data_IF_743587965824
#
_entry.id   IF_743587965824
#
_cell.length_a   1.000
_cell.length_b   1.000
_cell.length_c   1.000
_cell.angle_alpha   90.00
_cell.angle_beta   90.00
_cell.angle_gamma   90.00
#
_symmetry.space_group_name_H-M   'P 1'
#
loop_
_entity.id
_entity.type
_entity.pdbx_description
1 polymer ?
#
# COMPACT_ATOMS: atom_id res chain seq x y z
N UNK A 1 18.32 12.93 11.67
CA UNK A 1 17.62 12.16 10.98
C UNK A 1 17.72 11.28 10.04
N UNK A 2 17.00 9.78 9.42
CA UNK A 2 17.15 8.72 8.37
C UNK A 2 16.75 9.65 7.65
N UNK A 3 17.23 9.21 6.26
CA UNK A 3 16.68 9.56 4.92
C UNK A 3 15.63 9.00 4.77
N UNK A 4 14.64 9.94 4.52
CA UNK A 4 13.02 9.41 4.21
C UNK A 4 12.70 8.58 3.22
N UNK A 5 12.11 7.56 3.04
CA UNK A 5 11.70 6.41 1.75
C UNK A 5 10.35 7.37 1.32
N UNK A 6 10.82 7.37 0.08
CA UNK A 6 9.61 7.84 -1.35
C UNK A 6 9.25 6.78 -1.90
N UNK A 7 8.03 6.22 -2.16
CA UNK A 7 7.60 5.05 -3.34
C UNK A 7 6.56 5.84 -4.26
N UNK A 8 5.86 4.63 -4.78
CA UNK A 8 4.65 4.86 -5.74
C UNK A 8 3.45 3.36 -5.00
N UNK A 9 2.49 4.09 -5.19
CA UNK A 9 1.47 3.20 -5.01
C UNK A 9 0.56 2.79 -6.84
N UNK A 10 1.78 1.66 -7.23
CA UNK A 10 1.23 0.85 -8.77
C UNK A 10 -0.35 1.01 -8.67
N UNK A 11 -0.57 1.79 -9.86
CA UNK A 11 -2.46 1.60 -10.58
C UNK A 11 -2.47 -0.02 -11.01
N UNK A 12 -2.48 -0.65 -10.03
CA UNK A 12 -2.69 -2.06 -11.05
C UNK A 12 -4.07 -2.68 -11.77
N UNK A 13 -5.38 -1.69 -10.93
CA UNK A 13 -6.45 -1.65 -11.37
C UNK A 13 -7.04 -0.55 -12.43
N UNK A 14 -7.92 -0.94 -12.81
CA UNK A 14 -8.39 0.41 -13.97
C UNK A 14 -9.33 1.44 -13.34
N UNK A 15 -8.84 2.22 -13.85
CA UNK A 15 -8.82 3.53 -12.91
C UNK A 15 -7.92 4.08 -11.87
N UNK A 16 -7.10 3.34 -11.69
CA UNK A 16 -5.83 3.52 -10.63
C UNK A 16 -6.51 3.84 -9.50
N UNK A 17 -6.11 5.19 -9.01
CA UNK A 17 -6.22 5.11 -7.39
C UNK A 17 -7.70 6.58 -7.70
N UNK A 18 -8.05 6.68 -8.75
CA UNK A 18 -9.06 7.95 -9.02
C UNK A 18 -10.82 7.44 -8.94
N UNK A 19 -11.58 7.91 -8.50
CA UNK A 19 -13.09 7.23 -8.63
C UNK A 19 -13.54 8.50 -9.29
N UNK A 20 -13.17 8.55 -10.72
CA UNK A 20 -13.76 9.91 -11.06
C UNK A 20 -13.96 9.65 -12.83
N UNK A 21 -15.17 9.78 -13.27
CA UNK A 21 -15.53 9.81 -14.97
C UNK A 21 -14.67 10.66 -15.55
N UNK A 22 -14.16 12.00 -14.91
CA UNK A 22 -13.56 12.99 -15.56
C UNK A 22 -12.13 12.81 -15.22
N UNK A 23 -11.25 12.17 -14.17
CA UNK A 23 -10.43 11.80 -14.04
C UNK A 23 -9.45 10.81 -14.96
N UNK A 24 -8.53 10.67 -15.38
CA UNK A 24 -7.45 9.76 -15.66
C UNK A 24 -7.88 8.47 -15.46
N UNK A 25 -8.13 7.62 -16.63
CA UNK A 25 -8.60 6.49 -16.16
C UNK A 25 -7.81 5.34 -16.98
N UNK A 26 -6.42 5.51 -16.46
CA UNK A 26 -5.86 4.02 -16.47
C UNK A 26 -5.91 2.55 -17.04
N UNK A 27 -5.47 1.71 -18.06
CA UNK A 27 -6.03 0.75 -17.63
C UNK A 27 -5.21 -0.35 -17.20
N UNK A 28 -6.06 -1.34 -16.41
CA UNK A 28 -5.34 -2.65 -15.76
C UNK A 28 -4.21 -3.09 -16.87
N UNK A 29 -3.53 -2.59 -17.10
CA UNK A 29 -2.18 -3.67 -17.96
C UNK A 29 -0.79 -3.80 -17.48
N UNK A 30 -0.13 -4.41 -17.77
CA UNK A 30 1.44 -4.59 -17.39
C UNK A 30 2.44 -3.53 -18.17
N UNK A 31 1.95 -3.11 -19.07
CA UNK A 31 2.05 -1.94 -19.71
C UNK A 31 2.72 -0.96 -19.18
N UNK A 32 1.53 -0.55 -18.36
CA UNK A 32 1.12 1.11 -17.73
C UNK A 32 1.59 0.54 -16.66
N UNK A 33 1.80 -0.57 -16.15
CA UNK A 33 2.43 -0.74 -14.64
C UNK A 33 3.90 -0.70 -14.58
N UNK A 34 4.59 -1.74 -15.47
CA UNK A 34 5.80 -1.35 -16.59
C UNK A 34 6.52 0.38 -16.45
N UNK A 35 5.82 1.05 -16.97
CA UNK A 35 6.21 2.38 -17.45
C UNK A 35 6.19 2.99 -16.47
N UNK A 36 5.07 2.66 -15.17
CA UNK A 36 5.14 3.57 -14.11
C UNK A 36 6.00 3.18 -12.77
N UNK A 37 6.78 1.97 -12.89
CA UNK A 37 7.68 1.66 -12.18
C UNK A 37 8.89 1.93 -12.66
N UNK A 38 9.48 1.96 -14.23
CA UNK A 38 10.44 2.31 -14.66
C UNK A 38 10.49 4.32 -14.72
N UNK A 39 9.88 5.32 -14.46
CA UNK A 39 9.69 6.13 -14.22
C UNK A 39 9.77 6.16 -12.68
N UNK A 40 9.04 5.23 -11.84
CA UNK A 40 9.67 6.06 -10.28
C UNK A 40 10.88 5.50 -10.07
N UNK A 41 12.03 4.28 -10.79
CA UNK A 41 13.06 4.31 -10.55
C UNK A 41 14.24 5.22 -11.10
N UNK A 42 13.43 6.17 -12.48
CA UNK A 42 14.26 6.66 -12.95
C UNK A 42 14.40 7.92 -12.13
N UNK A 43 13.19 8.38 -12.04
CA UNK A 43 13.34 9.51 -10.19
C UNK A 43 13.93 9.87 -8.96
N UNK A 44 14.36 8.18 -9.08
CA UNK A 44 15.14 7.91 -8.11
C UNK A 44 14.11 7.75 -6.49
N UNK A 45 12.85 7.21 -6.65
CA UNK A 45 11.89 6.72 -5.72
C UNK A 45 12.85 5.75 -5.40
N UNK A 46 11.96 4.95 -3.90
CA UNK A 46 12.97 4.03 -3.14
C UNK A 46 12.69 2.75 -3.31
N UNK A 47 10.89 2.79 -3.35
CA UNK A 47 9.84 1.25 -3.66
C UNK A 47 8.68 1.91 -4.91
N UNK A 48 8.38 0.84 -5.01
CA UNK A 48 7.24 0.56 -5.47
C UNK A 48 5.81 -0.65 -4.41
N UNK A 49 5.24 -0.55 -4.58
CA UNK A 49 4.09 -1.23 -4.02
C UNK A 49 2.66 -1.89 -4.90
N UNK A 50 1.92 -2.94 -5.02
CA UNK A 50 0.86 -2.76 -5.64
C UNK A 50 -0.24 -3.59 -4.59
N UNK A 51 -1.15 -3.10 -4.71
CA UNK A 51 -2.12 -3.73 -4.18
C UNK A 51 -2.72 -5.08 -4.66
N UNK A 52 -3.52 -6.19 -3.57
CA UNK A 52 -4.01 -7.22 -4.12
C UNK A 52 -5.65 -6.65 -4.45
N UNK A 53 -6.38 -7.10 -4.86
CA UNK A 53 -7.63 -7.02 -5.18
C UNK A 53 -8.84 -8.12 -6.63
N UNK A 54 -9.28 -8.63 -5.88
CA UNK A 54 -9.97 -10.04 -6.74
C UNK A 54 -11.40 -9.16 -7.02
N UNK A 55 -12.10 -8.50 -6.84
CA UNK A 55 -13.16 -8.14 -6.89
C UNK A 55 -13.37 -6.40 -6.88
N UNK A 56 -13.63 -5.45 -7.77
CA UNK A 56 -13.87 -4.45 -7.44
C UNK A 56 -15.23 -3.62 -7.13
N UNK A 57 -15.50 -2.41 -7.05
CA UNK A 57 -16.43 -1.85 -6.25
C UNK A 57 -17.75 -1.47 -7.29
N UNK A 58 -17.58 -1.65 -8.58
CA UNK A 58 -18.35 -1.22 -9.66
C UNK A 58 -18.97 0.68 -9.99
N UNK A 59 -19.64 0.70 -9.91
CA UNK A 59 -20.11 2.14 -10.31
C UNK A 59 -19.80 2.40 -11.95
N UNK A 60 -19.72 3.15 -12.20
CA UNK A 60 -20.19 3.60 -13.67
C UNK A 60 -18.40 3.68 -14.09
N UNK A 61 -17.19 3.90 -12.89
CA UNK A 61 -16.05 3.70 -13.76
C UNK A 61 -15.54 2.03 -13.49
N UNK A 62 -16.28 1.25 -13.27
CA UNK A 62 -16.13 -0.06 -12.89
C UNK A 62 -14.90 -0.07 -12.12
N UNK A 63 -14.84 1.14 -10.65
CA UNK A 63 -13.60 1.22 -10.05
C UNK A 63 -13.12 -0.23 -9.65
N UNK A 64 -11.98 -0.72 -10.34
CA UNK A 64 -10.91 -1.59 -10.11
C UNK A 64 -11.30 -3.05 -10.38
N UNK A 65 -12.52 -3.10 -11.21
CA UNK A 65 -13.05 -4.66 -11.91
C UNK A 65 -12.53 -5.18 -12.24
N UNK A 66 -11.19 -4.55 -13.08
CA UNK A 66 -9.87 -5.27 -13.92
C UNK A 66 -8.65 -4.73 -12.95
N UNK A 67 -8.27 -5.81 -12.15
CA UNK A 67 -7.07 -5.73 -11.95
C UNK A 67 -6.19 -6.68 -12.12
N UNK A 68 -4.80 -6.76 -12.27
CA UNK A 68 -3.83 -7.66 -12.11
C UNK A 68 -3.13 -8.51 -10.80
N UNK A 69 -2.85 -9.29 -11.35
CA UNK A 69 -2.58 -10.30 -9.69
C UNK A 69 -1.19 -9.44 -9.17
N UNK A 70 -1.15 -9.18 -7.99
CA UNK A 70 0.17 -8.83 -7.35
C UNK A 70 1.36 -9.40 -7.36
N UNK A 71 1.19 -10.81 -7.23
CA UNK A 71 2.75 -11.42 -7.12
C UNK A 71 2.95 -11.63 -8.81
N UNK A 72 2.56 -12.28 -9.70
CA UNK A 72 2.81 -12.39 -11.19
C UNK A 72 3.42 -11.43 -11.36
N UNK A 73 2.93 -9.78 -10.98
CA UNK A 73 2.90 -8.56 -11.99
C UNK A 73 3.76 -7.92 -11.33
N UNK A 74 4.31 -8.03 -9.95
CA UNK A 74 5.18 -7.56 -9.06
C UNK A 74 6.95 -8.58 -9.66
N UNK A 75 6.57 -9.88 -9.91
CA UNK A 75 7.94 -10.47 -10.16
C UNK A 75 8.32 -9.89 -11.80
N UNK A 76 7.44 -9.64 -12.37
CA UNK A 76 8.20 -9.10 -13.80
C UNK A 76 8.49 -7.75 -13.50
N UNK A 77 7.77 -6.46 -13.16
CA UNK A 77 8.60 -5.59 -12.67
C UNK A 77 9.83 -5.94 -11.72
N UNK A 78 10.11 -6.71 -11.19
CA UNK A 78 11.38 -7.32 -10.78
C UNK A 78 12.70 -7.30 -11.77
N UNK A 79 11.66 -7.86 -12.44
CA UNK A 79 12.94 -8.16 -13.54
C UNK A 79 13.63 -6.94 -14.67
N UNK A 80 12.48 -6.13 -14.92
CA UNK A 80 12.46 -4.81 -15.33
C UNK A 80 13.11 -3.48 -15.02
N UNK A 81 13.81 -3.81 -13.31
CA UNK A 81 13.90 -3.09 -12.33
C UNK A 81 15.29 -3.05 -11.79
N UNK A 82 16.39 -1.90 -11.78
CA UNK A 82 17.57 -2.37 -11.05
C UNK A 82 17.67 -2.27 -9.36
N UNK A 83 17.17 -0.75 -9.07
CA UNK A 83 17.07 -0.34 -7.62
C UNK A 83 15.90 -0.16 -6.85
N UNK A 84 15.11 -0.06 -7.33
CA UNK A 84 13.84 0.34 -6.69
C UNK A 84 13.44 -0.85 -5.64
N UNK A 85 12.70 -0.99 -4.67
CA UNK A 85 12.19 -1.99 -4.31
C UNK A 85 10.82 -2.37 -4.48
N UNK A 86 10.75 -3.94 -4.21
CA UNK A 86 9.16 -4.35 -5.03
C UNK A 86 8.87 -5.04 -3.99
N UNK A 87 7.46 -4.18 -3.58
CA UNK A 87 6.92 -4.56 -2.49
C UNK A 87 5.57 -5.13 -2.98
N UNK A 88 5.17 -6.36 -2.95
CA UNK A 88 3.97 -7.07 -2.88
C UNK A 88 3.17 -7.49 -2.71
N UNK A 89 1.72 -7.33 -2.56
CA UNK A 89 0.84 -7.78 -1.71
C UNK A 89 0.14 -8.94 -1.40
N UNK A 90 0.25 -9.86 -0.83
CA UNK A 90 -0.71 -10.97 -0.43
C UNK A 90 -1.45 -11.16 0.95
N UNK A 91 -2.77 -11.89 0.42
CA UNK A 91 -3.80 -12.38 1.41
C UNK A 91 -3.27 -13.32 1.91
N UNK A 92 -3.01 -13.36 3.76
CA UNK A 92 -2.87 -14.13 4.41
C UNK A 92 -3.85 -15.37 4.29
N UNK A 93 -4.89 -15.01 4.00
CA UNK A 93 -6.32 -16.47 3.68
C UNK A 93 -6.29 -17.12 2.61
N UNK A 94 -6.04 -16.43 1.51
CA UNK A 94 -5.95 -16.72 -0.05
C UNK A 94 -4.65 -17.62 -0.09
N UNK A 95 -3.66 -17.87 0.51
CA UNK A 95 -2.22 -18.43 0.12
C UNK A 95 -2.18 -19.01 1.61
N UNK A 96 -1.94 -20.30 1.21
CA UNK A 96 -1.22 -21.30 2.40
C UNK A 96 0.38 -20.87 2.36
N UNK A 97 0.82 -20.76 3.75
CA UNK A 97 1.92 -20.24 4.25
C UNK A 97 3.19 -20.65 3.20
N UNK A 98 3.28 -21.95 3.08
CA UNK A 98 4.05 -22.78 2.42
C UNK A 98 4.45 -22.29 0.63
N UNK A 99 3.34 -21.92 0.19
CA UNK A 99 3.39 -21.90 -0.92
C UNK A 99 3.72 -20.33 -0.96
N UNK A 100 3.45 -19.52 0.18
CA UNK A 100 3.94 -17.80 0.19
C UNK A 100 5.27 -17.65 0.25
N UNK A 101 6.01 -18.47 1.40
CA UNK A 101 6.97 -18.44 1.41
C UNK A 101 8.08 -18.64 0.37
N UNK A 102 7.32 -19.67 -0.55
CA UNK A 102 8.27 -20.37 -1.91
C UNK A 102 8.45 -19.06 -3.01
N UNK A 103 7.19 -18.32 -2.80
CA UNK A 103 6.80 -17.52 -4.01
C UNK A 103 7.28 -16.57 -3.30
N UNK A 104 8.13 -15.85 -2.11
CA UNK A 104 8.49 -14.28 -1.71
C UNK A 104 10.44 -15.04 -2.07
N UNK A 105 10.80 -16.12 -1.38
CA UNK A 105 11.89 -16.44 -1.92
C UNK A 105 12.38 -16.09 -3.13
N UNK A 106 11.50 -16.63 -4.36
CA UNK A 106 11.84 -16.40 -5.57
C UNK A 106 11.35 -14.83 -5.69
N UNK A 107 10.42 -14.31 -5.58
CA UNK A 107 10.63 -12.83 -5.66
C UNK A 107 11.82 -12.47 -5.53
N UNK A 108 12.51 -12.73 -4.26
CA UNK A 108 13.88 -12.26 -3.54
C UNK A 108 14.99 -12.48 -4.59
N UNK A 109 14.55 -13.75 -4.91
CA UNK A 109 16.09 -13.83 -6.08
C UNK A 109 16.14 -13.50 -6.82
N UNK A 110 14.73 -13.42 -7.55
CA UNK A 110 14.61 -12.61 -8.89
C UNK A 110 15.21 -11.21 -9.14
N UNK A 111 14.69 -10.43 -7.66
CA UNK A 111 15.20 -8.74 -7.65
C UNK A 111 15.91 -8.62 -7.04
N UNK A 112 16.79 -9.79 -6.54
CA UNK A 112 18.07 -9.35 -6.26
C UNK A 112 18.43 -8.68 -5.15
N UNK A 113 17.02 -9.05 -3.97
CA UNK A 113 17.35 -8.85 -2.81
C UNK A 113 16.53 -7.53 -2.57
N UNK A 114 15.80 -7.33 -3.53
CA UNK A 114 14.72 -6.02 -3.44
C UNK A 114 13.13 -6.03 -2.74
N UNK A 115 12.88 -7.79 -2.18
CA UNK A 115 11.64 -8.18 -2.51
C UNK A 115 10.81 -7.73 -0.86
N UNK A 116 9.67 -6.98 -1.01
CA UNK A 116 9.27 -6.94 0.10
C UNK A 116 7.37 -7.62 0.11
N UNK A 117 6.99 -7.91 1.37
CA UNK A 117 5.68 -9.00 1.50
C UNK A 117 4.86 -7.46 2.30
N UNK A 118 3.75 -7.40 1.78
CA UNK A 118 2.94 -6.25 1.93
C UNK A 118 1.69 -7.72 2.49
N UNK A 119 1.69 -8.02 3.71
CA UNK A 119 0.73 -8.63 4.74
C UNK A 119 -0.59 -8.00 4.91
N UNK A 120 -2.33 -8.78 3.90
CA UNK A 120 -3.25 -8.21 4.53
C UNK A 120 -4.19 -9.20 4.70
N UNK A 121 -4.74 -9.38 5.63
CA UNK A 121 -5.66 -10.28 6.53
C UNK A 121 -6.81 -10.53 5.37
N UNK A 122 -6.85 -9.38 4.66
CA UNK A 122 -8.60 -9.44 3.93
C UNK A 122 -9.74 -8.52 4.72
N UNK A 123 -10.82 -7.85 4.35
CA UNK A 123 -11.36 -7.05 4.97
C UNK A 123 -12.88 -7.39 4.03
N UNK A 124 -12.64 -7.18 2.99
CA UNK A 124 -13.72 -7.32 1.97
C UNK A 124 -14.26 -8.42 1.64
N UNK A 125 -15.28 -8.83 2.88
CA UNK A 125 -16.13 -10.56 2.52
C UNK A 125 -16.30 -10.34 0.81
N UNK A 126 -16.75 -9.71 0.13
CA UNK A 126 -17.24 -9.97 -1.11
C UNK A 126 -16.07 -10.90 -1.80
N UNK A 127 -15.01 -10.22 -1.61
CA UNK A 127 -13.30 -10.90 -2.62
C UNK A 127 -13.16 -12.04 -2.27
N UNK A 128 -13.60 -12.40 -0.90
CA UNK A 128 -13.12 -14.38 -0.49
C UNK A 128 -14.52 -15.04 -0.97
N UNK A 129 -15.26 -14.48 -0.50
CA UNK A 129 -17.00 -15.14 -0.90
C UNK A 129 -16.59 -15.79 -2.02
N UNK A 130 -16.49 -15.19 -2.96
CA UNK A 130 -16.86 -15.97 -4.44
C UNK A 130 -15.50 -16.78 -4.60
N UNK A 131 -14.36 -17.19 -3.41
CA UNK A 131 -13.34 -18.36 -3.57
C UNK A 131 -13.65 -19.07 -2.77
N UNK A 132 -15.16 -19.00 -2.00
CA UNK A 132 -15.55 -19.61 -0.72
C UNK A 132 -14.74 -19.95 0.53
N UNK A 133 -13.87 -19.37 0.58
CA UNK A 133 -12.83 -18.97 2.10
C UNK A 133 -13.48 -17.98 2.59
N UNK A 134 -14.49 -17.41 2.63
CA UNK A 134 -14.72 -16.05 3.37
C UNK A 134 -15.54 -17.02 4.95
N UNK A 135 -14.67 -16.79 6.00
CA UNK A 135 -15.64 -17.28 7.13
C UNK A 135 -15.93 -16.28 8.04
N UNK A 136 -17.23 -16.40 8.21
CA UNK A 136 -18.16 -15.54 8.83
C UNK A 136 -17.63 -15.56 10.46
N UNK A 137 -17.40 -16.37 10.90
CA UNK A 137 -17.43 -17.10 12.08
C UNK A 137 -15.99 -16.24 13.46
N UNK A 138 -15.33 -15.82 11.93
CA UNK A 138 -13.88 -15.17 12.37
C UNK A 138 -13.55 -13.41 12.37
N UNK A 139 -13.84 -13.33 14.12
CA UNK A 139 -14.05 -12.00 14.34
C UNK A 139 -12.60 -10.95 13.56
N UNK A 140 -12.94 -9.48 13.82
CA UNK A 140 -11.14 -8.83 12.99
C UNK A 140 -10.16 -9.44 13.95
N UNK A 141 -10.25 -9.59 15.19
CA UNK A 141 -9.07 -10.46 16.40
C UNK A 141 -8.46 -11.32 15.84
N UNK A 142 -9.82 -12.68 15.66
CA UNK A 142 -9.19 -13.79 15.18
C UNK A 142 -8.62 -13.89 13.53
N UNK A 143 -8.62 -12.75 12.54
CA UNK A 143 -8.22 -12.86 11.63
C UNK A 143 -6.81 -12.16 11.47
N UNK A 144 -6.53 -11.66 12.17
CA UNK A 144 -5.26 -11.11 12.90
C UNK A 144 -4.64 -11.81 13.45
N UNK A 145 -4.86 -13.15 14.44
CA UNK A 145 -4.33 -14.37 14.93
C UNK A 145 -4.32 -15.17 14.24
N UNK A 146 -4.98 -15.59 12.73
CA UNK A 146 -4.13 -16.11 11.47
C UNK A 146 -3.08 -15.97 11.40
N UNK A 147 -3.60 -14.37 10.81
CA UNK A 147 -1.95 -13.75 10.21
C UNK A 147 -0.75 -13.86 11.06
N UNK A 148 -0.71 -13.54 11.97
CA UNK A 148 0.34 -13.68 13.12
C UNK A 148 0.87 -15.38 12.77
N UNK A 149 0.02 -16.42 13.06
CA UNK A 149 0.62 -17.97 12.92
C UNK A 149 1.06 -17.67 11.30
N UNK A 150 0.15 -17.61 10.52
CA UNK A 150 0.93 -17.75 8.96
C UNK A 150 2.38 -16.59 8.79
N UNK A 151 1.97 -15.48 9.04
CA UNK A 151 3.87 -15.15 8.71
C UNK A 151 4.88 -15.34 10.22
N UNK A 152 4.60 -15.87 11.60
CA UNK A 152 5.60 -16.68 11.52
C UNK A 152 5.95 -18.59 11.29
N UNK A 153 4.88 -19.16 10.23
CA UNK A 153 4.78 -20.23 9.49
C UNK A 153 6.43 -19.29 8.13
N UNK A 154 5.81 -18.54 7.57
CA UNK A 154 6.32 -17.80 6.46
C UNK A 154 7.87 -17.81 6.93
N UNK A 155 7.93 -17.06 7.93
CA UNK A 155 9.29 -16.78 8.09
C UNK A 155 10.32 -18.05 9.03
N UNK A 156 9.57 -18.75 9.56
CA UNK A 156 10.41 -20.12 9.63
C UNK A 156 10.85 -20.55 9.01
N UNK A 157 10.13 -20.83 7.41
CA UNK A 157 10.30 -21.35 6.41
C UNK A 157 11.18 -20.68 5.34
N UNK A 158 11.71 -19.34 5.85
CA UNK A 158 12.52 -18.71 5.19
C UNK A 158 14.05 -19.27 5.77
N UNK A 159 14.19 -19.59 7.02
CA UNK A 159 15.28 -20.08 7.59
C UNK A 159 15.30 -21.14 8.59
N UNK A 160 14.63 -22.11 8.64
CA UNK A 160 14.70 -23.09 8.80
C UNK A 160 14.23 -24.15 8.00
N UNK A 161 14.75 -25.54 8.09
CA UNK A 161 15.38 -26.69 7.15
C UNK A 161 14.03 -27.29 7.05
N UNK A 162 13.57 -27.55 8.02
CA UNK A 162 11.40 -27.99 7.75
C UNK A 162 11.02 -27.21 8.82
N UNK A 163 9.82 -26.98 8.86
CA UNK A 163 9.18 -26.25 9.70
C UNK A 163 7.35 -27.43 9.96
N UNK A 164 7.68 -27.69 10.93
CA UNK A 164 6.04 -28.75 11.80
C UNK A 164 5.45 -27.39 12.70
N UNK A 165 4.03 -27.17 11.68
CA UNK A 165 3.40 -26.44 12.87
C UNK A 165 1.79 -26.78 12.69
N UNK A 166 0.71 -27.00 13.74
CA UNK A 166 -0.36 -27.35 13.45
C UNK A 166 -0.85 -26.04 14.22
N UNK A 167 -2.14 -25.41 13.78
CA UNK A 167 -2.66 -24.75 14.12
C UNK A 167 -4.14 -24.65 13.67
N UNK A 168 -5.20 -24.12 14.08
CA UNK A 168 -6.71 -23.92 13.64
C UNK A 168 -6.88 -23.66 12.38
N UNK A 169 -5.71 -23.03 12.09
CA UNK A 169 -6.17 -22.17 10.42
C UNK A 169 -4.91 -23.11 9.58
N UNK A 170 -4.58 -23.70 10.16
CA UNK A 170 -3.48 -24.94 8.31
C UNK A 170 -2.53 -25.75 9.58
N UNK A 171 -1.96 -26.81 8.46
CA UNK A 171 -0.96 -27.63 8.74
C UNK A 171 0.01 -27.81 8.01
N UNK A 172 1.54 -27.37 8.72
CA UNK A 172 2.65 -28.18 8.15
C UNK A 172 2.89 -29.51 9.09
N UNK A 173 3.61 -30.49 7.85
CA UNK A 173 4.19 -31.48 8.21
C UNK A 173 5.57 -31.26 8.09
N UNK A 174 6.62 -31.32 8.33
CA UNK A 174 7.73 -31.76 8.14
C UNK A 174 8.05 -30.88 6.27
N UNK A 175 7.86 -29.65 6.72
CA UNK A 175 7.59 -28.77 5.52
C UNK A 175 8.64 -28.32 5.26
N UNK A 176 9.22 -28.29 3.65
CA UNK A 176 10.45 -27.80 3.15
C UNK A 176 10.18 -26.50 1.99
N UNK A 177 11.31 -25.30 2.53
CA UNK A 177 10.91 -24.03 1.61
C UNK A 177 12.58 -23.94 1.12
N UNK A 178 12.97 -24.71 0.37
CA UNK A 178 14.17 -24.43 -0.46
C UNK A 178 14.27 -23.60 -2.19
N UNK A 179 15.08 -23.16 -2.39
CA UNK A 179 16.17 -22.55 -1.94
C UNK A 179 15.27 -21.38 -0.73
N UNK A 180 16.30 -20.91 0.39
CA UNK A 180 16.09 -19.95 1.59
C UNK A 180 15.83 -19.02 0.72
N UNK A 181 15.34 -17.51 0.71
CA UNK A 181 15.78 -16.40 0.40
C UNK A 181 17.08 -15.77 1.04
N UNK A 182 17.79 -15.34 -0.16
CA UNK A 182 19.31 -14.32 0.24
C UNK A 182 19.84 -13.46 1.58
N UNK A 183 18.19 -13.26 1.21
CA UNK A 183 17.95 -12.46 2.97
C UNK A 183 16.64 -12.36 2.72
N UNK A 184 16.40 -11.77 4.54
CA UNK A 184 14.35 -12.13 4.22
C UNK A 184 13.97 -11.08 3.70
N UNK A 185 13.03 -11.03 3.17
CA UNK A 185 12.38 -10.32 2.13
C UNK A 185 11.21 -9.17 3.40
N UNK A 186 11.77 -7.98 3.04
CA UNK A 186 11.26 -7.10 4.18
C UNK A 186 9.28 -7.21 4.09
N UNK A 187 8.94 -7.39 5.52
CA UNK A 187 7.72 -7.26 6.20
C UNK A 187 6.72 -5.94 6.21
N UNK A 188 5.57 -5.94 5.56
CA UNK A 188 4.93 -4.93 5.64
C UNK A 188 3.71 -4.67 5.98
N UNK A 189 2.67 -4.61 6.32
CA UNK A 189 1.66 -4.42 6.95
C UNK A 189 0.65 -3.09 6.77
N UNK A 190 -0.43 -3.15 6.58
CA UNK A 190 -1.49 -2.15 6.46
C UNK A 190 -2.59 -2.20 7.81
N UNK A 191 -2.79 -0.76 8.12
CA UNK A 191 -3.70 -1.06 8.81
C UNK A 191 -3.86 -0.08 10.43
N UNK A 192 -4.76 0.41 10.87
CA UNK A 192 -4.99 1.65 12.26
C UNK A 192 -5.19 0.97 13.26
N UNK A 193 -6.03 -0.40 13.29
CA UNK A 193 -6.61 -0.77 14.17
C UNK A 193 -6.10 -1.54 15.56
N UNK A 194 -5.98 -1.84 16.79
CA UNK A 194 -5.14 -2.01 17.77
C UNK A 194 -4.53 -3.78 17.30
N UNK A 195 -5.20 -4.91 16.61
CA UNK A 195 -4.45 -5.59 16.40
C UNK A 195 -3.71 -5.35 15.28
N UNK A 196 -4.12 -4.62 14.31
CA UNK A 196 -3.25 -4.09 13.03
C UNK A 196 -1.69 -3.75 13.79
N UNK A 197 -1.86 -2.57 14.80
CA UNK A 197 -0.73 -1.98 15.33
C UNK A 197 0.32 -3.14 16.27
N UNK A 198 -0.47 -4.22 16.81
CA UNK A 198 0.19 -5.12 18.00
C UNK A 198 0.96 -5.39 16.52
N UNK A 199 0.28 -6.08 15.47
CA UNK A 199 0.80 -7.22 14.69
C UNK A 199 2.13 -6.71 14.18
N UNK A 200 2.16 -4.90 13.71
CA UNK A 200 3.08 -4.64 12.97
C UNK A 200 4.30 -4.39 13.80
N UNK A 201 3.96 -4.14 15.19
CA UNK A 201 4.97 -3.86 16.28
C UNK A 201 6.02 -5.68 16.30
N UNK A 202 5.34 -6.58 16.07
CA UNK A 202 5.85 -7.85 16.41
C UNK A 202 6.87 -8.53 15.22
N UNK A 203 6.06 -7.67 13.52
CA UNK A 203 6.42 -9.05 12.70
C UNK A 203 6.73 -8.07 11.10
N UNK A 204 6.13 -6.62 11.24
CA UNK A 204 6.52 -5.43 10.03
C UNK A 204 7.61 -5.30 10.63
N UNK A 205 8.23 -5.03 9.12
CA UNK A 205 9.63 -3.81 9.20
C UNK A 205 9.16 -2.62 8.96
N UNK A 206 7.78 -2.62 7.84
CA UNK A 206 7.48 -0.92 7.50
C UNK A 206 5.83 -1.18 8.07
N UNK A 207 4.76 -0.41 8.22
CA UNK A 207 3.28 -0.36 8.64
C UNK A 207 2.90 1.17 7.99
N UNK A 208 1.67 1.18 7.09
CA UNK A 208 0.77 1.54 6.34
C UNK A 208 0.08 2.46 7.37
N UNK A 209 0.35 3.68 7.51
CA UNK A 209 -0.77 3.97 8.73
C UNK A 209 -2.05 5.09 8.22
N UNK A 210 -3.24 5.28 8.44
CA UNK A 210 -3.85 5.87 7.54
C UNK A 210 -4.83 6.89 8.42
N UNK A 211 -4.38 7.81 9.36
CA UNK A 211 -5.07 8.46 9.88
C UNK A 211 -6.14 9.48 9.19
N UNK A 212 -7.44 9.76 9.55
CA UNK A 212 -8.14 10.71 9.40
C UNK A 212 -7.83 12.17 9.83
N UNK A 213 -7.50 12.41 10.28
CA UNK A 213 -6.41 13.69 10.47
C UNK A 213 -4.66 13.58 10.74
N UNK A 214 -3.98 14.68 10.76
CA UNK A 214 -2.57 14.61 11.14
C UNK A 214 -2.19 14.45 13.02
N UNK A 215 -3.03 15.17 13.63
CA UNK A 215 -2.86 14.53 15.17
C UNK A 215 -3.25 12.89 15.17
N UNK A 216 -4.43 12.14 14.65
CA UNK A 216 -4.22 10.43 14.63
C UNK A 216 -3.12 9.65 14.15
N UNK A 217 -2.58 10.58 13.32
CA UNK A 217 -1.35 10.23 12.20
C UNK A 217 -0.25 9.99 13.05
N UNK A 218 0.38 11.14 13.58
CA UNK A 218 1.04 11.16 15.10
C UNK A 218 0.96 10.05 15.78
N UNK A 219 -0.29 10.65 16.37
CA UNK A 219 -0.39 9.24 17.64
C UNK A 219 -0.28 7.56 17.15
N UNK A 220 -1.03 7.61 15.91
CA UNK A 220 -0.31 6.33 15.26
C UNK A 220 1.22 5.94 15.15
N UNK A 221 1.77 6.79 14.14
CA UNK A 221 3.06 6.90 14.32
C UNK A 221 3.71 6.30 15.58
N UNK A 222 3.69 7.51 16.44
CA UNK A 222 4.42 7.12 17.99
C UNK A 222 4.02 6.13 18.98
N UNK A 223 2.58 5.31 18.33
CA UNK A 223 2.12 4.08 18.74
C UNK A 223 3.22 3.02 18.66
N UNK A 224 3.05 2.55 17.13
CA UNK A 224 3.91 1.70 16.11
C UNK A 224 5.47 1.85 16.47
N UNK A 225 5.84 2.80 16.94
CA UNK A 225 7.67 3.19 17.19
C UNK A 225 7.59 2.37 18.65
N UNK A 226 7.20 2.90 19.52
CA UNK A 226 7.14 2.67 20.92
C UNK A 226 6.71 1.21 21.32
N UNK A 227 6.00 0.33 20.39
CA UNK A 227 5.27 -0.90 20.56
C UNK A 227 6.30 -1.85 19.94
N UNK A 228 7.05 -1.14 18.97
CA UNK A 228 8.19 -1.91 18.43
C UNK A 228 9.12 -1.78 18.76
N UNK A 229 9.71 -1.08 19.36
CA UNK A 229 10.81 -0.92 20.12
C UNK A 229 10.52 -1.54 21.51
N UNK A 230 9.46 -1.89 22.47
CA UNK A 230 8.88 -2.80 23.20
C UNK A 230 9.44 -4.17 23.22
N UNK A 231 9.07 -4.43 22.19
CA UNK A 231 9.49 -5.77 21.36
C UNK A 231 11.07 -5.78 20.66
N UNK A 232 11.80 -4.80 21.37
CA UNK A 232 13.57 -4.97 20.51
C UNK A 232 13.59 -4.89 18.68
N UNK A 233 12.38 -4.10 18.50
CA UNK A 233 12.32 -4.01 16.80
C UNK A 233 12.06 -2.59 16.79
N UNK A 234 12.34 -2.47 15.53
CA UNK A 234 12.01 -0.83 14.70
C UNK A 234 11.32 -1.73 13.73
N UNK A 235 10.23 -0.77 13.53
CA UNK A 235 8.83 -0.47 12.27
C UNK A 235 9.01 0.58 11.77
N UNK A 236 9.21 0.93 10.63
CA UNK A 236 8.97 2.40 9.87
C UNK A 236 7.79 2.74 9.95
N UNK A 237 7.36 3.91 9.81
CA UNK A 237 5.72 4.14 9.68
C UNK A 237 5.35 5.19 8.36
N UNK A 238 4.47 5.22 7.44
CA UNK A 238 4.57 5.44 6.10
C UNK A 238 2.66 5.63 6.31
N UNK A 239 2.46 6.92 4.77
CA UNK A 239 1.01 6.96 4.96
C UNK A 239 1.10 6.58 3.43
N UNK A 240 -0.12 7.48 2.96
CA UNK A 240 -0.34 7.24 1.81
C UNK A 240 -0.80 8.99 1.23
N UNK A 241 0.06 9.27 -0.05
CA UNK A 241 -0.41 10.32 -0.36
C UNK A 241 -0.43 11.20 -1.66
N UNK A 242 -1.86 11.73 -2.02
CA UNK A 242 -2.39 11.33 -3.90
C UNK A 242 -1.66 13.17 -4.03
N UNK A 243 -0.87 13.52 -5.04
CA UNK A 243 -0.34 14.29 -5.26
C UNK A 243 -1.13 15.16 -6.62
N UNK A 244 -1.06 15.85 -6.39
CA UNK A 244 -1.66 17.08 -7.57
C UNK A 244 -0.79 18.03 -8.02
N UNK A 245 0.02 17.99 -8.76
CA UNK A 245 1.13 19.09 -9.39
C UNK A 245 0.89 19.69 -10.43
N UNK A 246 1.19 20.88 -10.46
CA UNK A 246 1.05 22.05 -11.87
C UNK A 246 1.82 22.92 -11.70
N UNK A 247 2.00 23.77 -12.31
CA UNK A 247 2.79 25.19 -12.40
C UNK A 247 2.52 25.84 -11.23
N UNK A 248 0.59 26.22 -11.13
CA UNK A 248 0.69 27.16 -10.29
C UNK A 248 -0.55 26.55 -8.99
N UNK A 249 -0.80 26.97 -8.15
CA UNK A 249 -1.80 26.46 -7.02
C UNK A 249 -3.19 26.14 -7.41
N UNK A 250 -3.49 27.47 -8.27
CA UNK A 250 -4.68 27.61 -8.96
C UNK A 250 -5.21 26.48 -10.31
N UNK A 251 -4.03 26.26 -11.03
CA UNK A 251 -4.00 25.11 -11.92
C UNK A 251 -4.24 23.65 -11.62
N UNK A 252 -3.65 23.10 -10.51
CA UNK A 252 -3.80 22.64 -9.27
C UNK A 252 -5.35 22.04 -8.61
N UNK A 253 -5.91 22.99 -8.52
CA UNK A 253 -6.65 23.55 -7.90
C UNK A 253 -8.09 22.96 -9.04
N UNK A 254 -7.80 23.62 -10.28
CA UNK A 254 -8.78 23.48 -11.09
C UNK A 254 -8.99 21.99 -11.44
N UNK A 255 -7.89 21.29 -11.60
CA UNK A 255 -7.52 19.90 -11.40
C UNK A 255 -8.81 19.10 -10.99
N UNK A 256 -8.66 19.22 -9.56
CA UNK A 256 -8.99 18.73 -8.35
C UNK A 256 -10.76 18.67 -8.65
N UNK A 257 -10.85 19.96 -8.86
CA UNK A 257 -12.68 20.69 -9.48
C UNK A 257 -12.52 19.87 -10.29
N UNK A 258 -12.14 19.59 -11.51
CA UNK A 258 -12.54 19.19 -12.60
C UNK A 258 -12.80 17.86 -12.31
N UNK A 259 -11.82 16.43 -11.95
CA UNK A 259 -11.85 15.27 -11.07
C UNK A 259 -13.17 14.82 -10.42
N UNK A 260 -13.10 15.92 -9.26
CA UNK A 260 -14.62 15.99 -8.27
C UNK A 260 -15.81 16.31 -8.84
N UNK A 261 -15.83 17.22 -9.80
CA UNK A 261 -17.23 17.27 -11.01
C UNK A 261 -18.09 15.79 -11.60
N UNK A 262 -16.88 14.70 -11.59
CA UNK A 262 -17.03 13.36 -12.08
C UNK A 262 -17.17 12.04 -11.12
N UNK A 263 -17.06 12.29 -9.55
CA UNK A 263 -17.13 11.45 -8.62
C UNK A 263 -17.87 10.36 -9.02
N UNK A 264 -17.32 8.56 -8.51
CA UNK A 264 -18.18 8.05 -8.80
C UNK A 264 -18.81 7.70 -7.43
N UNK A 265 -19.93 8.24 -7.24
CA UNK A 265 -20.46 8.04 -6.03
C UNK A 265 -21.06 6.59 -5.14
N UNK A 266 -21.27 6.29 -6.44
CA UNK A 266 -21.81 4.09 -6.22
C UNK A 266 -20.55 3.48 -5.80
N UNK A 267 -19.19 3.59 -6.86
CA UNK A 267 -18.43 2.97 -6.38
C UNK A 267 -17.58 3.20 -5.46
N UNK A 268 -17.42 4.75 -4.56
CA UNK A 268 -17.49 5.04 -3.53
C UNK A 268 -18.01 4.73 -2.25
N UNK A 269 -19.07 4.53 -2.43
CA UNK A 269 -20.59 3.89 -1.53
C UNK A 269 -19.93 2.15 -1.72
N UNK A 270 -19.96 1.81 -2.51
CA UNK A 270 -19.77 0.38 -2.69
C UNK A 270 -18.59 -0.30 -1.66
N UNK A 271 -17.18 0.52 -1.99
CA UNK A 271 -16.36 0.84 -1.40
C UNK A 271 -16.03 0.85 0.09
N UNK A 272 -16.54 2.08 0.59
CA UNK A 272 -17.06 1.96 2.38
C UNK A 272 -18.07 0.87 2.37
N UNK A 273 -19.18 0.60 2.14
CA UNK A 273 -19.98 -0.60 2.46
C UNK A 273 -18.78 -2.28 2.60
N UNK A 274 -17.82 -2.24 1.70
CA UNK A 274 -17.22 -2.81 1.75
C UNK A 274 -16.07 -3.43 2.72
N UNK A 275 -15.87 -2.35 4.12
CA UNK A 275 -14.99 -2.19 4.99
C UNK A 275 -15.94 -2.25 5.92
N UNK A 276 -17.08 -2.88 6.11
CA UNK A 276 -18.01 -3.18 6.97
C UNK A 276 -19.19 -2.10 7.30
N UNK A 277 -19.13 -0.45 6.89
CA UNK A 277 -19.66 0.68 6.65
C UNK A 277 -21.39 0.38 6.12
N UNK A 278 -22.45 -0.04 7.41
CA UNK A 278 -23.67 0.10 6.79
C UNK A 278 -24.21 0.70 5.44
N UNK A 279 -24.82 0.14 4.22
CA UNK A 279 -25.19 0.53 2.73
C UNK A 279 -25.89 1.71 3.14
N UNK A 280 -26.36 1.97 3.63
CA UNK A 280 -27.20 3.57 3.93
C UNK A 280 -26.11 4.47 4.32
N UNK A 281 -25.59 4.54 5.28
CA UNK A 281 -24.58 4.91 6.30
C UNK A 281 -23.32 5.26 4.61
N UNK A 282 -22.60 4.25 4.10
CA UNK A 282 -21.99 4.91 3.32
C UNK A 282 -22.37 5.21 1.60
N UNK A 283 -23.62 5.36 1.77
CA UNK A 283 -24.21 5.87 0.68
C UNK A 283 -24.82 7.33 0.66
N UNK A 284 -25.08 7.78 2.56
CA UNK A 284 -25.26 9.17 2.85
C UNK A 284 -23.54 9.71 2.61
N UNK A 285 -22.75 8.96 3.14
CA UNK A 285 -21.25 9.31 3.32
C UNK A 285 -20.67 9.92 1.63
N UNK A 286 -20.81 9.07 0.85
CA UNK A 286 -20.72 9.45 -0.63
C UNK A 286 -21.32 10.17 -1.08
N UNK A 287 -22.37 11.04 -0.58
CA UNK A 287 -23.17 12.25 -1.23
C UNK A 287 -23.00 13.56 -0.26
N UNK A 288 -21.98 13.62 0.55
CA UNK A 288 -21.53 14.85 1.71
C UNK A 288 -20.26 15.26 0.71
N UNK A 289 -19.99 16.05 1.17
CA UNK A 289 -18.84 16.67 0.97
C UNK A 289 -17.68 16.22 1.06
N UNK A 290 -17.40 14.72 1.90
CA UNK A 290 -16.06 13.91 1.37
C UNK A 290 -15.77 13.27 -0.15
N UNK A 291 -17.33 12.88 -0.48
CA UNK A 291 -17.59 12.81 -1.93
C UNK A 291 -16.83 13.68 -3.00
N UNK A 292 -16.48 15.02 -2.60
CA UNK A 292 -16.55 16.20 -3.44
C UNK A 292 -15.31 15.99 -4.07
N UNK A 293 -13.83 14.86 -3.62
CA UNK A 293 -12.30 14.72 -4.12
C UNK A 293 -12.50 13.71 -4.79
N UNK A 294 -12.21 13.14 -5.64
CA UNK A 294 -12.01 12.15 -6.50
C UNK A 294 -11.24 11.09 -5.64
N UNK A 295 -10.43 11.46 -4.29
CA UNK A 295 -9.47 10.85 -3.84
C UNK A 295 -9.71 9.77 -3.02
N UNK A 296 -8.83 8.54 -2.99
CA UNK A 296 -9.21 7.47 -1.93
C UNK A 296 -8.40 7.63 -0.79
N UNK A 297 -7.33 9.02 -0.59
CA UNK A 297 -6.07 8.99 -0.13
C UNK A 297 -6.44 10.56 0.22
N UNK A 298 -5.78 10.95 1.59
CA UNK A 298 -5.15 12.31 1.93
C UNK A 298 -5.07 13.00 0.63
N UNK A 299 -4.87 14.22 0.18
CA UNK A 299 -4.00 15.07 -0.79
C UNK A 299 -3.58 16.00 -1.08
N UNK A 300 -2.59 16.34 -1.52
CA UNK A 300 -1.85 17.90 -2.24
C UNK A 300 -2.19 17.87 -3.31
N UNK A 301 -2.58 19.37 -3.53
CA UNK A 301 -2.90 19.66 -4.78
C UNK A 301 -1.98 21.50 -4.56
N UNK A 302 -1.10 21.63 -5.56
CA UNK A 302 -0.30 22.81 -5.83
C UNK A 302 0.76 22.78 -6.81
N UNK A 303 1.84 24.01 -6.58
CA UNK A 303 2.66 24.06 -6.99
C UNK A 303 3.93 23.47 -6.17
N UNK A 304 4.94 23.56 -7.31
CA UNK A 304 6.27 22.39 -6.74
C UNK A 304 6.54 22.76 -4.83
N UNK A 305 6.16 23.82 -4.76
CA UNK A 305 6.68 24.96 -3.53
C UNK A 305 5.87 24.12 -2.43
N UNK A 306 4.43 24.18 -2.91
CA UNK A 306 3.17 24.03 -1.83
C UNK A 306 3.12 22.51 -2.17
N UNK A 307 3.44 22.13 -2.68
CA UNK A 307 3.64 19.71 -2.75
C UNK A 307 5.23 20.09 -1.57
N UNK A 308 6.02 20.60 -1.81
CA UNK A 308 7.15 20.06 -0.81
C UNK A 308 7.40 20.94 0.31
N UNK A 309 6.26 21.87 0.72
CA UNK A 309 6.34 22.58 2.19
C UNK A 309 5.21 21.28 2.47
N UNK A 310 3.95 20.87 2.00
CA UNK A 310 3.05 20.18 2.73
C UNK A 310 3.79 18.95 2.71
N UNK A 311 4.61 18.45 2.21
CA UNK A 311 5.16 16.61 2.43
C UNK A 311 5.97 16.72 3.79
N UNK A 312 6.80 17.94 3.58
CA UNK A 312 7.83 18.02 4.39
C UNK A 312 7.10 18.30 6.46
N UNK A 313 6.01 19.11 5.88
CA UNK A 313 4.95 19.17 6.89
C UNK A 313 4.61 18.00 7.99
N UNK A 314 3.47 17.38 6.73
CA UNK A 314 2.76 15.69 7.18
C UNK A 314 4.19 14.78 7.64
N UNK A 315 5.38 14.41 7.12
CA UNK A 315 6.57 13.97 7.22
C UNK A 315 7.09 14.58 8.94
N UNK A 316 6.96 16.15 9.01
CA UNK A 316 7.81 16.07 9.89
C UNK A 316 6.89 15.78 11.42
N UNK A 317 5.42 16.33 11.57
CA UNK A 317 4.59 16.74 12.16
C UNK A 317 4.43 15.43 12.78
N UNK A 318 4.33 14.44 11.79
CA UNK A 318 3.79 12.71 12.28
C UNK A 318 4.64 11.60 12.50
N UNK A 319 5.86 12.43 12.09
CA UNK A 319 7.22 11.48 12.49
C UNK A 319 7.38 10.39 11.96
N UNK A 320 6.90 10.43 10.26
CA UNK A 320 6.86 9.28 9.49
C UNK A 320 8.45 9.08 8.93
N UNK A 321 8.73 7.66 8.40
CA UNK A 321 9.75 7.50 8.19
C UNK A 321 9.45 7.42 6.55
N UNK A 322 8.01 7.83 5.62
CA UNK A 322 8.31 8.03 3.82
C UNK A 322 7.13 7.75 4.18
N UNK A 323 6.64 7.90 3.09
CA UNK A 323 5.33 8.63 2.02
C UNK A 323 5.49 7.39 0.40
N UNK A 324 4.11 6.58 0.23
CA UNK A 324 3.63 6.19 -0.74
C UNK A 324 3.09 7.02 -1.40
N UNK A 325 3.17 7.32 -2.52
CA UNK A 325 3.00 8.37 -3.64
C UNK A 325 1.89 8.00 -4.17
N UNK A 326 0.90 8.79 -4.50
CA UNK A 326 0.14 8.33 -5.86
C UNK A 326 -0.38 9.83 -6.78
N UNK A 327 -0.27 9.60 -7.89
CA UNK A 327 0.05 10.50 -9.21
C UNK A 327 -1.44 9.82 -9.70
N UNK A 328 -2.04 10.84 -9.97
CA UNK A 328 -3.63 11.23 -10.97
C UNK A 328 -3.31 10.78 -12.69
N UNK A 329 -1.92 10.89 -12.90
CA UNK A 329 -1.30 10.46 -14.06
C UNK A 329 0.24 10.55 -14.40
N UNK A 330 0.08 8.96 -13.54
CA UNK A 330 1.30 9.03 -13.46
C UNK A 330 2.92 8.93 -14.60
N UNK A 331 2.55 8.94 -15.52
CA UNK A 331 3.39 9.44 -17.02
C UNK A 331 4.04 10.76 -16.88
N UNK A 332 3.02 11.75 -16.25
CA UNK A 332 3.54 13.49 -16.50
C UNK A 332 3.73 13.53 -14.89
N UNK A 333 3.11 13.58 -13.83
CA UNK A 333 2.88 13.65 -12.93
C UNK A 333 4.36 13.43 -11.99
N UNK A 334 4.35 12.02 -12.24
CA UNK A 334 5.93 11.74 -11.10
C UNK A 334 7.43 12.13 -12.16
N UNK A 335 7.47 12.66 -13.32
CA UNK A 335 8.34 13.79 -14.19
C UNK A 335 8.47 14.67 -13.68
N UNK A 336 7.08 15.65 -13.36
CA UNK A 336 7.35 16.86 -12.96
C UNK A 336 7.87 16.63 -11.39
N UNK A 337 7.53 15.66 -10.72
CA UNK A 337 7.80 15.61 -9.10
C UNK A 337 9.46 15.19 -9.12
N UNK A 338 10.05 14.48 -9.56
CA UNK A 338 10.88 14.44 -10.16
C UNK A 338 11.69 15.16 -10.00
N UNK A 339 11.46 15.88 -11.28
CA UNK A 339 12.42 16.99 -11.90
C UNK A 339 12.25 18.00 -10.20
N UNK A 340 11.47 18.46 -9.68
CA UNK A 340 10.95 19.69 -8.83
C UNK A 340 10.76 19.67 -7.55
N UNK A 341 9.94 18.41 -7.27
CA UNK A 341 9.72 18.06 -5.72
C UNK A 341 10.87 17.81 -5.16
N UNK A 342 11.05 16.33 -5.50
CA UNK A 342 12.10 15.21 -5.16
C UNK A 342 13.23 15.61 -4.64
N UNK A 343 13.93 16.84 -5.22
CA UNK A 343 15.07 16.93 -5.07
C UNK A 343 14.85 17.84 -3.71
N UNK A 344 14.06 18.40 -3.51
CA UNK A 344 13.76 18.81 -2.48
C UNK A 344 13.47 18.37 -1.23
N UNK A 345 13.06 17.35 -1.51
CA UNK A 345 12.82 16.69 -0.18
C UNK A 345 14.20 16.33 -0.02
N UNK A 346 14.86 15.50 -0.68
CA UNK A 346 16.12 14.62 -0.50
C UNK A 346 17.14 15.87 0.12
N UNK A 347 17.30 17.15 -0.52
CA UNK A 347 18.15 17.71 0.41
C UNK A 347 17.76 18.30 1.62
N UNK A 348 16.44 18.24 1.79
CA UNK A 348 15.97 18.90 3.60
C UNK A 348 16.32 17.72 4.05
N UNK A 349 16.44 16.37 4.26
CA UNK A 349 16.65 14.79 4.61
C UNK A 349 17.44 15.03 5.22
N UNK A 350 18.98 15.31 4.09
CA UNK A 350 20.05 15.36 4.38
C UNK A 350 20.78 16.63 5.16
N UNK A 351 20.26 17.79 5.07
CA UNK A 351 20.18 18.59 6.16
C UNK A 351 19.69 18.38 7.72
N UNK A 352 18.79 17.80 7.84
CA UNK A 352 18.84 17.28 8.77
C UNK A 352 19.30 15.83 9.61
N UNK A 353 19.71 15.46 8.75
CA UNK A 353 21.21 14.43 9.47
C UNK A 353 21.95 14.88 9.62
N UNK A 354 23.01 16.44 9.70
CA UNK A 354 23.91 16.69 10.23
C UNK A 354 24.01 17.53 11.28
#
# INVERSE_FOLDING_TARGET
>A
MSAKDYGIFLPIGNGGWMLSTTAPHPEASYAWNKRAALHAENIGLDFIMSMAKWRGFGGTTDHWGRSLESMTMMSALAEATDRVKIWATMHANVHNPAVAAKMYATLQDVSGGRAGMNIVNGAYAGEFEQFGIWDETLSHADRYAMTELWTEAVTRLWSEDSVTMHTPYFDLVDCESRPHPSSQPTIISAGKSEAARAFQARFADGAFLAGDSLEEMTELSADVHARAAANGRTCKTYSMLTVVQDETDALADKKVKEWGAGVDREALANMRASWGVPEDQARAWASGAVGEAAFQTAYVAGSAQTVTEHIQYIVGEADLDGLMLIFPEYDQDMVLFGETVLPALRAHDEAGTR
#
